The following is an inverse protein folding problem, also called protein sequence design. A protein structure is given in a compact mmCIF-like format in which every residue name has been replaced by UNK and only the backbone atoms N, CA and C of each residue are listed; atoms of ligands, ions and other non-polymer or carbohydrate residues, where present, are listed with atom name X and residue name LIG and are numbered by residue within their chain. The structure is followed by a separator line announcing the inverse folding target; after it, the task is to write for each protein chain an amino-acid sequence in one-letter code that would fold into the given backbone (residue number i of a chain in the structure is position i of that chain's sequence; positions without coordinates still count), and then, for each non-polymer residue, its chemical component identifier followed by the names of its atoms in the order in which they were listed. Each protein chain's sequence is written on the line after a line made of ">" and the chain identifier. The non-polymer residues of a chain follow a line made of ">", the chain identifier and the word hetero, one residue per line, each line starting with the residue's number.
data_IF_789338095259
#
_entry.id   IF_789338095259
#
_cell.length_a   1.000
_cell.length_b   1.000
_cell.length_c   1.000
_cell.angle_alpha   90.00
_cell.angle_beta   90.00
_cell.angle_gamma   90.00
#
_symmetry.space_group_name_H-M   'P 1'
#
loop_
_entity.id
_entity.type
_entity.pdbx_description
1 polymer ?
#
# COMPACT_ATOMS: atom_id res chain seq x y z
N UNK A 1 23.76 27.46 14.21
CA UNK A 1 23.04 26.39 14.17
C UNK A 1 22.88 25.85 12.91
N UNK A 2 22.66 24.36 12.78
CA UNK A 2 22.33 23.98 11.08
C UNK A 2 21.02 23.62 10.93
N UNK A 3 20.10 23.72 10.27
CA UNK A 3 18.74 23.30 9.90
C UNK A 3 18.97 22.17 9.67
N UNK A 4 18.85 20.98 9.80
CA UNK A 4 18.58 20.15 9.36
C UNK A 4 17.69 19.75 8.00
N UNK A 5 17.82 19.47 6.87
CA UNK A 5 17.03 19.56 5.41
C UNK A 5 16.86 18.41 5.84
N UNK A 6 15.80 17.97 6.18
CA UNK A 6 14.99 16.87 6.09
C UNK A 6 14.97 16.37 4.64
N UNK A 7 15.77 15.14 4.12
CA UNK A 7 15.30 14.58 2.76
C UNK A 7 14.16 14.45 2.39
N UNK A 8 13.22 15.30 1.64
CA UNK A 8 11.67 14.85 1.62
C UNK A 8 11.45 12.82 1.08
N UNK A 9 11.45 12.40 1.68
CA UNK A 9 11.02 11.04 1.28
C UNK A 9 10.02 11.11 0.08
N UNK A 10 10.44 10.83 -1.52
CA UNK A 10 9.68 10.66 -2.41
C UNK A 10 8.66 9.79 -2.13
N UNK A 11 7.45 9.88 -2.38
CA UNK A 11 6.00 9.39 -1.88
C UNK A 11 5.71 8.97 -3.59
N UNK A 12 5.63 7.73 -3.66
CA UNK A 12 5.15 7.16 -5.23
C UNK A 12 3.92 7.86 -5.46
N UNK A 13 3.62 8.03 -6.78
CA UNK A 13 2.49 8.76 -7.00
C UNK A 13 1.63 7.47 -7.82
N UNK A 14 0.67 7.68 -7.83
CA UNK A 14 -0.21 6.37 -8.28
C UNK A 14 -1.51 7.45 -9.51
N UNK A 15 -1.17 7.08 -10.73
CA UNK A 15 -2.05 7.89 -11.46
C UNK A 15 -3.19 6.50 -11.98
N UNK A 16 -4.32 7.12 -11.91
CA UNK A 16 -5.55 6.45 -12.18
C UNK A 16 -6.27 6.95 -12.83
N UNK A 17 -6.72 6.31 -14.24
CA UNK A 17 -7.49 6.71 -15.23
C UNK A 17 -9.06 6.70 -14.66
N UNK A 18 -10.33 7.83 -14.54
CA UNK A 18 -11.24 7.77 -13.81
C UNK A 18 -12.47 7.77 -14.58
N UNK A 19 -13.64 7.47 -14.96
CA UNK A 19 -14.74 8.07 -15.87
C UNK A 19 -15.27 9.41 -15.24
N UNK A 20 -15.76 10.09 -16.14
CA UNK A 20 -16.03 11.41 -15.73
C UNK A 20 -16.89 11.32 -14.69
N UNK A 21 -17.95 10.30 -14.59
CA UNK A 21 -18.92 10.04 -13.51
C UNK A 21 -18.60 9.75 -12.23
N UNK A 22 -17.53 8.84 -12.14
CA UNK A 22 -16.38 8.72 -11.13
C UNK A 22 -15.79 9.81 -10.48
N UNK A 23 -15.49 10.99 -11.77
CA UNK A 23 -14.81 11.75 -10.62
C UNK A 23 -15.63 12.51 -10.47
N UNK A 24 -16.94 12.96 -10.84
CA UNK A 24 -17.89 13.87 -10.11
C UNK A 24 -18.23 13.34 -8.96
N UNK A 25 -18.55 11.88 -8.83
CA UNK A 25 -19.10 11.23 -7.15
C UNK A 25 -17.94 11.69 -6.80
N UNK A 26 -16.60 11.57 -6.84
CA UNK A 26 -15.48 11.80 -5.61
C UNK A 26 -15.23 13.28 -5.65
N UNK A 27 -16.04 14.25 -6.49
CA UNK A 27 -16.04 15.69 -6.02
C UNK A 27 -16.88 16.04 -4.93
N UNK A 28 -18.04 15.16 -5.15
CA UNK A 28 -19.05 15.50 -4.34
C UNK A 28 -19.26 14.95 -3.18
N UNK A 29 -18.52 13.53 -2.92
CA UNK A 29 -18.05 13.62 -1.77
C UNK A 29 -17.23 13.65 -0.72
N UNK A 30 -15.98 14.36 -1.47
CA UNK A 30 -14.79 14.80 -1.03
C UNK A 30 -15.26 16.71 -0.58
N UNK A 31 -16.11 17.02 -1.07
CA UNK A 31 -17.36 18.52 -0.50
C UNK A 31 -17.90 18.34 0.51
N UNK A 32 -18.21 17.22 0.36
CA UNK A 32 -19.57 16.83 1.60
C UNK A 32 -18.33 16.63 2.77
N UNK A 33 -17.56 16.01 2.96
CA UNK A 33 -16.27 15.74 3.97
C UNK A 33 -15.10 17.29 4.19
N UNK A 34 -15.76 18.21 3.63
CA UNK A 34 -14.69 19.79 3.72
C UNK A 34 -12.91 19.02 3.40
N UNK A 35 -12.85 18.19 2.34
CA UNK A 35 -11.41 17.74 1.96
C UNK A 35 -11.23 17.59 0.81
N UNK A 36 -9.88 18.25 -0.05
CA UNK A 36 -9.75 17.67 -1.45
C UNK A 36 -9.69 16.24 -1.62
N UNK A 37 -10.62 16.56 -3.02
CA UNK A 37 -10.24 14.59 -3.86
C UNK A 37 -9.59 13.79 -3.65
N UNK A 38 -7.81 14.41 -3.96
CA UNK A 38 -6.77 13.68 -3.30
C UNK A 38 -6.70 13.03 -1.81
N UNK A 39 -7.28 13.83 -0.94
CA UNK A 39 -7.20 13.43 0.48
C UNK A 39 -8.34 12.45 0.50
N UNK A 40 -9.53 12.49 0.05
CA UNK A 40 -10.55 11.79 0.16
C UNK A 40 -10.33 10.26 -0.59
N UNK A 41 -9.77 9.98 -1.48
CA UNK A 41 -9.20 9.29 -2.20
C UNK A 41 -8.42 8.21 -1.27
N UNK A 42 -7.32 9.06 -0.93
CA UNK A 42 -6.20 8.52 -0.07
C UNK A 42 -6.83 7.78 0.94
N UNK A 43 -7.85 8.57 2.15
CA UNK A 43 -8.31 8.26 2.92
C UNK A 43 -9.29 7.08 2.75
N UNK A 44 -10.41 6.72 2.04
CA UNK A 44 -10.66 5.87 1.61
C UNK A 44 -9.97 5.19 1.14
N UNK A 45 -8.60 4.87 0.26
CA UNK A 45 -7.75 4.00 -0.12
C UNK A 45 -7.28 2.87 1.60
N UNK A 46 -6.87 4.07 2.67
CA UNK A 46 -6.55 3.36 3.70
C UNK A 46 -7.42 2.90 4.50
N UNK A 47 -9.14 3.23 4.81
CA UNK A 47 -9.89 2.62 5.42
C UNK A 47 -10.46 1.23 4.69
N UNK A 48 -9.97 1.41 3.02
CA UNK A 48 -10.93 -0.20 2.36
C UNK A 48 -9.42 -0.82 2.92
N UNK A 49 -8.06 -0.59 3.22
CA UNK A 49 -7.09 -1.68 2.92
C UNK A 49 -7.31 -2.43 4.62
N UNK A 50 -7.23 -1.21 5.59
CA UNK A 50 -7.59 -1.49 6.85
C UNK A 50 -8.57 -2.95 7.02
N UNK A 51 -9.71 -2.54 6.43
CA UNK A 51 -10.64 -3.41 6.51
C UNK A 51 -10.34 -4.98 5.72
N UNK A 52 -10.00 -4.88 4.18
CA UNK A 52 -9.58 -5.89 3.90
C UNK A 52 -8.54 -6.78 4.25
N UNK A 53 -7.57 -6.32 5.17
CA UNK A 53 -6.08 -6.81 5.53
C UNK A 53 -6.32 -6.94 7.19
N UNK A 54 -6.93 -6.27 7.46
CA UNK A 54 -7.51 -6.10 9.06
C UNK A 54 -6.39 -5.48 9.81
N UNK A 55 -6.08 -5.21 11.11
CA UNK A 55 -5.52 -3.92 11.76
C UNK A 55 -4.37 -5.01 11.91
N UNK A 56 -3.71 -6.31 11.28
CA UNK A 56 -2.54 -6.71 10.84
C UNK A 56 -1.90 -6.35 9.23
N UNK A 57 -2.41 -5.44 8.68
CA UNK A 57 -1.76 -4.91 7.77
C UNK A 57 -0.82 -4.21 7.64
N UNK A 58 -0.33 -3.95 8.97
CA UNK A 58 1.48 -3.35 8.80
C UNK A 58 2.07 -4.39 8.97
N UNK A 59 1.57 -5.70 10.09
CA UNK A 59 2.04 -6.70 10.40
C UNK A 59 2.66 -7.67 9.43
N UNK A 60 1.58 -7.96 8.51
CA UNK A 60 1.74 -8.51 6.97
C UNK A 60 2.62 -7.76 6.16
N UNK A 61 2.56 -6.72 5.84
CA UNK A 61 3.89 -5.56 5.39
C UNK A 61 5.12 -5.99 5.52
N UNK A 62 5.13 -6.24 6.50
CA UNK A 62 6.55 -6.17 7.43
C UNK A 62 6.49 -7.41 7.56
N UNK A 63 5.94 -8.76 7.63
CA UNK A 63 6.16 -9.97 7.55
C UNK A 63 6.30 -9.92 5.78
N UNK A 64 6.25 -9.52 5.36
CA UNK A 64 6.71 -9.99 3.40
C UNK A 64 8.11 -8.73 3.28
N UNK A 65 8.01 -7.22 3.49
CA UNK A 65 9.36 -6.63 3.80
C UNK A 65 10.69 -7.40 4.90
N UNK A 66 10.64 -8.42 5.82
CA UNK A 66 10.99 -9.20 6.06
C UNK A 66 10.60 -10.52 6.04
N UNK A 67 10.65 -10.87 4.21
CA UNK A 67 10.39 -12.30 4.82
C UNK A 67 11.82 -12.85 5.23
N UNK A 68 12.16 -13.78 6.46
CA UNK A 68 12.46 -14.17 7.69
C UNK A 68 13.81 -14.99 7.23
N UNK A 69 15.00 -14.80 7.11
CA UNK A 69 16.17 -15.27 6.64
C UNK A 69 15.70 -16.56 6.74
N UNK A 70 15.30 -17.03 7.92
CA UNK A 70 14.52 -18.57 8.69
C UNK A 70 13.80 -19.50 7.47
N UNK A 71 12.47 -18.61 6.91
CA UNK A 71 11.88 -18.67 6.17
C UNK A 71 12.31 -18.91 4.98
N UNK A 72 12.87 -18.13 4.16
CA UNK A 72 13.81 -18.45 3.20
C UNK A 72 14.51 -19.72 3.12
N UNK A 73 15.14 -19.96 4.43
CA UNK A 73 15.85 -21.37 4.30
C UNK A 73 14.86 -22.53 4.52
N UNK A 74 13.96 -22.32 5.05
CA UNK A 74 12.65 -23.39 4.82
C UNK A 74 11.74 -23.68 3.73
N UNK A 75 12.05 -22.67 2.93
CA UNK A 75 11.63 -22.48 1.16
C UNK A 75 13.08 -23.02 0.38
N UNK A 76 14.37 -23.10 0.74
CA UNK A 76 15.14 -23.60 0.28
C UNK A 76 15.52 -25.42 0.32
N UNK A 77 14.22 -26.19 0.53
CA UNK A 77 14.16 -26.83 0.81
C UNK A 77 14.86 -28.02 -0.61
N UNK A 78 15.46 -28.92 -0.42
CA UNK A 78 15.89 -29.73 -1.74
C UNK A 78 14.74 -30.55 -2.53
N UNK A 79 14.31 -31.12 -1.56
CA UNK A 79 12.81 -31.54 -1.65
C UNK A 79 11.78 -31.09 -3.27
N UNK A 80 11.83 -29.41 -2.60
CA UNK A 80 10.62 -28.69 -3.65
C UNK A 80 11.48 -28.59 -4.52
N UNK A 81 12.79 -28.88 -5.23
CA UNK A 81 13.65 -28.97 -6.39
C UNK A 81 13.55 -29.70 -7.62
N UNK A 82 12.61 -30.84 -7.20
CA UNK A 82 11.55 -31.99 -8.16
C UNK A 82 11.10 -31.22 -9.02
N UNK A 83 10.00 -30.09 -8.72
CA UNK A 83 9.35 -29.42 -9.41
C UNK A 83 9.67 -28.00 -10.69
N UNK A 84 10.99 -27.58 -10.40
CA UNK A 84 11.82 -27.11 -10.94
C UNK A 84 12.06 -27.38 -12.33
N UNK A 85 11.82 -28.97 -12.39
CA UNK A 85 12.17 -29.36 -13.75
C UNK A 85 10.60 -29.58 -14.63
N UNK A 86 9.21 -29.00 -14.49
CA UNK A 86 8.25 -29.30 -15.52
C UNK A 86 8.39 -27.97 -16.11
#
# INVERSE_FOLDING_TARGET
>A
MARSMEASVKRPRISIDVAPETRRLLRLAAAQRDMSVGQYVLKALEERLQEDLGKDAEGLLALTARADPVLAALWDNEKDAAYDRL
#
